data_IF_463878483716
#
_entry.id   IF_463878483716
#
_cell.length_a   1.000
_cell.length_b   1.000
_cell.length_c   1.000
_cell.angle_alpha   90.00
_cell.angle_beta   90.00
_cell.angle_gamma   90.00
#
_symmetry.space_group_name_H-M   'P 1'
#
loop_
_entity.id
_entity.type
_entity.pdbx_description
1 polymer ?
#
# COMPACT_ATOMS: atom_id res chain seq x y z
N UNK A 1 -28.87 17.20 10.14
CA UNK A 1 -27.30 17.32 9.14
C UNK A 1 -27.75 15.78 8.26
N UNK A 2 -26.95 16.00 6.58
CA UNK A 2 -27.08 14.45 6.39
C UNK A 2 -26.16 13.40 6.86
N UNK A 3 -26.59 12.48 7.75
CA UNK A 3 -25.68 11.75 7.56
C UNK A 3 -24.29 11.20 7.02
N UNK A 4 -24.77 11.37 5.49
CA UNK A 4 -23.71 10.78 4.03
C UNK A 4 -23.04 11.71 4.32
N UNK A 5 -23.48 13.12 4.65
CA UNK A 5 -22.08 14.66 4.46
C UNK A 5 -21.47 14.25 5.75
N UNK A 6 -22.16 13.54 6.72
CA UNK A 6 -21.23 13.93 7.82
C UNK A 6 -19.88 12.71 8.04
N UNK A 7 -20.27 11.73 6.84
CA UNK A 7 -19.95 10.36 6.91
C UNK A 7 -18.31 10.77 5.90
N UNK A 8 -18.83 11.64 4.42
CA UNK A 8 -18.07 11.88 3.80
C UNK A 8 -16.46 13.12 4.54
N UNK A 9 -17.79 14.49 5.05
CA UNK A 9 -16.31 14.63 5.90
C UNK A 9 -15.80 13.80 6.63
N UNK A 10 -15.74 13.05 7.41
CA UNK A 10 -14.63 12.07 8.31
C UNK A 10 -13.79 11.55 7.43
N UNK A 11 -14.53 10.99 6.27
CA UNK A 11 -13.12 10.19 5.00
C UNK A 11 -12.80 11.41 4.50
N UNK A 12 -12.93 12.65 4.30
CA UNK A 12 -11.98 13.49 3.74
C UNK A 12 -11.27 14.13 4.80
N UNK A 13 -11.08 13.93 5.93
CA UNK A 13 -10.54 14.90 6.99
C UNK A 13 -11.21 16.39 6.73
N UNK A 14 -12.56 16.58 6.71
CA UNK A 14 -12.69 18.30 6.58
C UNK A 14 -13.82 18.44 7.36
N UNK A 15 -14.28 19.73 8.04
CA UNK A 15 -15.24 20.11 8.44
C UNK A 15 -16.75 19.97 7.32
N UNK A 16 -17.63 19.61 8.14
CA UNK A 16 -18.81 19.06 7.21
C UNK A 16 -19.71 20.21 6.43
N UNK A 17 -19.38 21.43 7.74
CA UNK A 17 -20.01 22.48 7.39
C UNK A 17 -19.15 22.94 5.77
N UNK A 18 -17.71 22.83 6.12
CA UNK A 18 -17.01 23.17 4.72
C UNK A 18 -16.90 22.48 3.64
N UNK A 19 -17.54 21.12 3.34
CA UNK A 19 -17.56 19.82 2.49
C UNK A 19 -19.11 20.59 2.06
N UNK A 20 -20.13 20.79 2.96
CA UNK A 20 -21.28 21.35 2.46
C UNK A 20 -21.32 22.40 1.41
N UNK A 21 -20.45 23.46 1.78
CA UNK A 21 -20.51 24.54 0.61
C UNK A 21 -19.99 24.46 -0.04
N UNK A 22 -18.59 23.72 -0.70
CA UNK A 22 -17.96 23.06 -1.43
C UNK A 22 -19.16 22.64 -2.30
N UNK A 23 -19.62 21.81 -2.28
CA UNK A 23 -20.41 20.67 -3.01
C UNK A 23 -21.47 21.65 -3.50
N UNK A 24 -22.07 22.16 -2.58
CA UNK A 24 -23.26 23.12 -3.26
C UNK A 24 -22.92 24.26 -3.88
N UNK A 25 -21.62 24.84 -3.99
CA UNK A 25 -21.33 25.24 -5.05
C UNK A 25 -20.67 24.68 -6.12
N UNK A 26 -20.38 23.18 -6.49
CA UNK A 26 -20.21 22.53 -7.37
C UNK A 26 -21.69 22.23 -8.07
N UNK A 27 -22.46 22.00 -7.35
CA UNK A 27 -23.75 21.72 -7.58
C UNK A 27 -24.22 20.02 -7.85
N UNK A 28 -22.73 19.54 -6.87
CA UNK A 28 -23.18 17.48 -7.35
C UNK A 28 -23.93 17.51 -6.55
N UNK A 29 -24.01 16.18 -6.20
CA UNK A 29 -24.97 15.06 -5.18
C UNK A 29 -23.95 14.42 -4.45
N UNK A 30 -23.50 15.08 -3.82
CA UNK A 30 -23.27 14.33 -2.30
C UNK A 30 -23.25 13.08 -2.05
N UNK A 31 -24.00 12.28 -2.30
CA UNK A 31 -24.78 11.07 -2.27
C UNK A 31 -23.78 10.09 -3.12
N UNK A 32 -23.24 10.24 -4.42
CA UNK A 32 -22.73 10.09 -5.55
C UNK A 32 -21.31 10.20 -5.25
N UNK A 33 -21.14 11.73 -4.45
CA UNK A 33 -19.66 11.38 -4.31
C UNK A 33 -19.31 10.53 -2.95
N UNK A 34 -20.04 9.78 -1.99
CA UNK A 34 -20.13 9.43 -1.36
C UNK A 34 -19.72 7.90 -1.74
N UNK A 35 -20.64 7.51 -1.82
CA UNK A 35 -20.33 6.04 -2.81
C UNK A 35 -19.04 5.90 -3.82
N UNK A 36 -18.79 6.79 -4.55
CA UNK A 36 -17.51 6.34 -4.95
C UNK A 36 -16.21 6.77 -4.33
N UNK A 37 -16.23 7.52 -3.34
CA UNK A 37 -15.60 7.77 -2.08
C UNK A 37 -14.94 6.55 -1.58
N UNK A 38 -16.13 5.60 -1.14
CA UNK A 38 -16.33 4.57 -0.23
C UNK A 38 -15.47 3.24 -0.90
N UNK A 39 -16.05 3.17 -2.53
CA UNK A 39 -15.56 2.31 -3.08
C UNK A 39 -14.07 2.11 -3.58
N UNK A 40 -13.68 3.77 -3.60
CA UNK A 40 -12.40 3.96 -3.68
C UNK A 40 -10.97 3.64 -2.52
N UNK A 41 -11.77 4.41 -1.45
CA UNK A 41 -11.18 4.52 -0.04
C UNK A 41 -11.23 2.43 0.28
N UNK A 42 -12.44 1.81 0.02
CA UNK A 42 -12.13 0.16 0.11
C UNK A 42 -10.91 -0.06 -0.71
N UNK A 43 -10.60 0.04 -2.49
CA UNK A 43 -10.15 -0.18 -3.37
C UNK A 43 -8.32 0.01 -2.10
N UNK A 44 -8.03 1.23 -2.00
CA UNK A 44 -6.93 1.74 -1.42
C UNK A 44 -6.55 1.13 -0.05
N UNK A 45 -7.76 0.76 0.73
CA UNK A 45 -7.27 -0.30 1.67
C UNK A 45 -6.89 -1.56 1.39
N UNK A 46 -7.33 -2.18 1.06
CA UNK A 46 -7.29 -3.65 0.33
C UNK A 46 -5.53 -3.29 -0.63
N UNK A 47 -5.39 -2.70 -1.37
CA UNK A 47 -4.31 -2.18 -1.97
C UNK A 47 -3.22 -1.95 -0.96
N UNK A 48 -3.03 -1.11 0.16
CA UNK A 48 -2.16 -0.79 1.37
C UNK A 48 -1.73 -1.86 2.52
N UNK A 49 -3.20 -2.51 2.61
CA UNK A 49 -2.62 -3.56 3.12
C UNK A 49 -1.88 -5.01 2.93
N UNK A 50 -2.32 -5.15 1.08
CA UNK A 50 -2.12 -6.40 0.65
C UNK A 50 -0.54 -6.21 0.43
N UNK A 51 0.30 -4.92 0.23
CA UNK A 51 1.31 -4.40 -0.10
C UNK A 51 2.36 -4.46 0.92
N UNK A 52 1.80 -4.35 2.61
CA UNK A 52 2.30 -4.24 3.85
C UNK A 52 2.55 -5.72 4.03
N UNK A 53 1.47 -6.45 3.93
CA UNK A 53 1.49 -7.82 4.34
C UNK A 53 2.16 -8.54 3.40
N UNK A 54 2.86 -8.36 2.33
CA UNK A 54 3.49 -9.10 1.40
C UNK A 54 5.20 -8.07 1.53
N UNK A 55 4.96 -7.08 1.98
CA UNK A 55 6.40 -6.74 2.64
C UNK A 55 6.84 -7.13 3.52
N UNK A 56 5.97 -7.55 4.66
CA UNK A 56 6.08 -8.36 5.49
C UNK A 56 6.86 -9.81 5.67
N UNK A 57 5.85 -10.38 4.65
CA UNK A 57 6.49 -11.80 4.28
C UNK A 57 8.00 -11.84 3.45
N UNK A 58 8.03 -10.95 3.02
CA UNK A 58 9.21 -10.93 2.13
C UNK A 58 10.51 -10.34 3.51
N UNK A 59 10.27 -9.66 4.13
CA UNK A 59 10.78 -9.44 4.86
C UNK A 59 11.38 -10.59 6.00
N UNK A 60 10.44 -11.34 6.99
CA UNK A 60 10.47 -12.56 7.47
C UNK A 60 11.31 -13.56 6.41
N UNK A 61 11.02 -14.10 5.53
CA UNK A 61 11.40 -14.89 4.42
C UNK A 61 13.00 -14.62 4.07
N UNK A 62 13.37 -13.58 4.59
CA UNK A 62 14.88 -13.07 3.86
C UNK A 62 15.59 -13.46 5.39
N UNK A 63 14.83 -12.87 6.63
CA UNK A 63 15.80 -13.39 7.62
C UNK A 63 16.09 -14.50 7.68
N UNK A 64 15.18 -15.36 7.76
CA UNK A 64 14.60 -16.92 7.91
C UNK A 64 16.11 -17.77 6.93
N UNK A 65 16.28 -17.38 6.10
CA UNK A 65 17.21 -17.43 5.12
C UNK A 65 18.47 -17.06 5.55
N UNK A 66 18.75 -15.90 5.88
CA UNK A 66 19.98 -15.43 6.46
C UNK A 66 20.15 -16.10 7.70
N UNK A 67 19.64 -16.75 8.37
CA UNK A 67 19.83 -17.41 9.71
C UNK A 67 19.80 -18.86 9.20
N UNK A 68 19.50 -19.41 8.28
CA UNK A 68 19.72 -20.87 7.40
C UNK A 68 20.95 -20.77 7.71
N UNK A 69 21.23 -19.94 6.62
CA UNK A 69 22.35 -20.24 5.78
C UNK A 69 24.02 -20.15 7.07
N UNK A 70 23.37 -19.19 7.92
CA UNK A 70 24.48 -18.85 9.28
C UNK A 70 24.82 -19.68 9.90
N UNK A 71 23.62 -20.75 10.34
CA UNK A 71 23.32 -22.19 11.07
C UNK A 71 24.27 -23.30 10.15
N UNK A 72 24.11 -23.39 8.88
CA UNK A 72 24.68 -24.34 7.77
C UNK A 72 26.36 -23.47 7.87
N UNK A 73 26.73 -22.42 7.72
CA UNK A 73 27.84 -22.30 8.23
C UNK A 73 28.93 -22.65 9.04
N UNK A 74 28.05 -22.63 10.33
CA UNK A 74 28.89 -23.27 11.27
C UNK A 74 28.89 -24.92 11.66
N UNK A 75 28.20 -25.60 11.16
CA UNK A 75 28.13 -26.86 11.39
C UNK A 75 28.83 -27.54 10.12
N UNK A 76 28.66 -26.87 8.84
CA UNK A 76 29.63 -27.74 7.52
C UNK A 76 30.66 -27.36 7.20
N UNK A 77 31.11 -26.10 7.38
CA UNK A 77 32.33 -25.77 6.61
C UNK A 77 32.04 -25.04 5.45
N UNK A 78 32.97 -24.84 4.75
CA UNK A 78 33.06 -23.52 3.63
C UNK A 78 32.55 -24.02 2.49
N UNK A 79 32.91 -25.29 2.07
CA UNK A 79 32.60 -25.73 0.96
C UNK A 79 31.04 -26.42 0.65
N UNK A 80 30.17 -26.76 1.40
CA UNK A 80 29.05 -27.39 1.62
C UNK A 80 27.95 -25.36 1.09
N UNK A 81 28.75 -23.93 1.37
CA UNK A 81 28.12 -23.35 1.45
C UNK A 81 28.15 -22.55 0.24
N UNK A 82 29.02 -23.29 -0.48
CA UNK A 82 29.24 -22.70 -2.28
C UNK A 82 28.27 -22.81 -2.96
N UNK A 83 27.88 -24.16 -2.69
CA UNK A 83 26.50 -25.04 -3.43
C UNK A 83 25.22 -24.06 -2.67
N UNK A 84 25.40 -24.24 -1.97
CA UNK A 84 24.18 -24.03 -0.68
C UNK A 84 23.53 -22.60 -1.06
N UNK A 85 24.48 -21.66 -0.70
CA UNK A 85 24.75 -20.12 -0.76
C UNK A 85 24.39 -19.67 -2.52
N UNK A 86 24.65 -20.49 -3.38
CA UNK A 86 24.07 -20.14 -5.33
C UNK A 86 22.63 -20.50 -5.01
N UNK A 87 22.05 -21.48 -4.19
CA UNK A 87 20.86 -21.68 -4.25
C UNK A 87 19.80 -20.92 -3.28
N UNK A 88 20.82 -20.00 -2.29
CA UNK A 88 20.06 -19.00 -1.97
C UNK A 88 20.14 -17.62 -2.21
N UNK A 89 21.28 -17.47 -2.81
CA UNK A 89 20.96 -16.44 -4.21
C UNK A 89 20.35 -16.44 -4.65
N UNK A 90 19.98 -17.48 -5.61
CA UNK A 90 18.26 -17.66 -6.80
C UNK A 90 17.64 -17.25 -5.76
N UNK A 91 17.27 -17.57 -4.74
CA UNK A 91 16.15 -17.39 -3.93
C UNK A 91 16.14 -15.93 -3.42
N UNK A 92 17.28 -15.40 -3.08
CA UNK A 92 17.19 -13.59 -2.90
C UNK A 92 16.88 -12.95 -4.38
N UNK A 93 17.45 -13.11 -5.64
CA UNK A 93 17.52 -13.18 -6.60
C UNK A 93 15.82 -13.21 -6.91
N UNK A 94 14.94 -14.43 -6.82
CA UNK A 94 13.62 -14.44 -7.08
C UNK A 94 12.63 -13.80 -6.19
N UNK A 95 13.22 -13.42 -4.77
CA UNK A 95 12.67 -12.19 -3.83
C UNK A 95 13.09 -10.85 -4.29
N UNK A 96 14.25 -10.88 -4.83
CA UNK A 96 14.28 -9.34 -5.55
C UNK A 96 13.19 -8.97 -7.08
N UNK A 97 13.59 -10.00 -7.77
CA UNK A 97 12.81 -10.04 -8.76
C UNK A 97 10.74 -10.04 -8.53
N UNK A 98 10.53 -10.53 -7.52
CA UNK A 98 8.82 -10.49 -7.08
C UNK A 98 9.16 -9.08 -5.95
N UNK A 99 9.83 -8.87 -5.48
CA UNK A 99 9.50 -7.27 -4.48
C UNK A 99 9.89 -5.92 -5.35
N UNK A 100 10.69 -5.91 -7.07
CA UNK A 100 10.57 -5.61 -8.21
C UNK A 100 9.51 -5.06 -8.58
N UNK A 101 8.36 -6.47 -8.98
CA UNK A 101 7.50 -6.48 -9.80
C UNK A 101 6.61 -6.42 -8.84
N UNK A 102 6.18 -6.41 -7.45
CA UNK A 102 5.25 -5.56 -6.23
C UNK A 102 5.44 -4.33 -6.24
N UNK A 103 7.03 -3.52 -6.39
CA UNK A 103 7.55 -1.80 -6.46
C UNK A 103 6.68 -1.34 -8.10
N UNK A 104 7.06 -2.54 -9.20
CA UNK A 104 5.81 -1.55 -10.54
C UNK A 104 4.19 -1.62 -10.10
N UNK A 105 4.10 -2.35 -9.29
CA UNK A 105 2.78 -2.36 -9.19
C UNK A 105 2.08 -1.50 -8.32
N UNK A 106 2.79 -1.17 -7.07
CA UNK A 106 2.68 0.18 -6.76
C UNK A 106 3.14 1.08 -7.19
N UNK A 107 3.43 1.54 -8.72
CA UNK A 107 2.88 2.66 -9.42
C UNK A 107 2.26 3.25 -9.44
N UNK A 108 1.48 1.47 -10.30
CA UNK A 108 -0.39 1.86 -10.54
C UNK A 108 -1.25 1.61 -10.24
N UNK A 109 -1.12 1.70 -8.44
CA UNK A 109 -2.29 1.83 -7.76
C UNK A 109 -2.90 2.94 -7.44
N UNK A 110 -2.58 3.90 -7.55
CA UNK A 110 -2.91 5.37 -7.56
C UNK A 110 -3.92 5.62 -8.79
N UNK A 111 -3.65 4.94 -10.31
CA UNK A 111 -4.86 4.80 -10.92
C UNK A 111 -6.07 4.19 -11.04
N UNK A 112 -6.18 3.11 -9.27
CA UNK A 112 -7.46 2.00 -9.00
C UNK A 112 -8.11 3.15 -8.40
N UNK A 113 -7.75 4.48 -7.68
CA UNK A 113 -8.58 5.29 -6.65
C UNK A 113 -7.77 6.63 -6.66
N UNK A 114 -8.26 7.31 -8.42
CA UNK A 114 -7.92 8.27 -8.93
C UNK A 114 -8.54 9.47 -8.07
N UNK A 115 -9.73 9.70 -7.81
CA UNK A 115 -10.45 10.93 -6.97
C UNK A 115 -9.91 10.82 -5.66
N UNK A 116 -9.65 9.93 -4.76
CA UNK A 116 -9.41 9.26 -3.71
C UNK A 116 -7.57 10.27 -3.54
N UNK A 117 -7.03 9.48 -4.57
CA UNK A 117 -5.89 9.95 -4.68
C UNK A 117 -5.81 11.83 -5.04
N UNK A 118 -6.14 12.06 -6.37
CA UNK A 118 -6.68 13.76 -6.21
C UNK A 118 -6.38 14.13 -5.01
N UNK A 119 -7.51 13.97 -4.15
CA UNK A 119 -8.17 14.65 -2.57
C UNK A 119 -6.84 14.63 -1.83
N UNK A 120 -6.18 13.21 -1.60
CA UNK A 120 -5.32 12.94 -0.63
C UNK A 120 -3.69 13.86 -1.18
N UNK A 121 -3.55 14.03 -2.02
CA UNK A 121 -2.37 15.18 -3.12
C UNK A 121 -2.91 16.32 -2.48
N UNK A 122 -4.00 17.00 -2.63
CA UNK A 122 -4.59 18.06 -2.43
C UNK A 122 -4.62 18.54 -0.89
N UNK A 123 -4.86 17.96 -0.32
CA UNK A 123 -4.91 17.84 1.58
C UNK A 123 -3.48 17.42 1.83
N UNK A 124 -2.28 16.86 1.09
CA UNK A 124 -1.32 17.42 1.61
C UNK A 124 -0.05 18.48 1.02
N UNK A 125 -0.78 19.33 -0.06
CA UNK A 125 -0.56 20.32 -0.46
C UNK A 125 -1.38 21.39 0.59
N UNK A 126 -2.57 21.59 0.91
CA UNK A 126 -3.01 22.13 1.95
C UNK A 126 -3.18 22.68 3.32
N UNK A 127 -2.27 21.18 3.63
CA UNK A 127 -1.79 21.29 5.43
C UNK A 127 -0.61 21.17 5.29
N UNK A 128 0.77 21.06 4.55
CA UNK A 128 2.37 21.57 4.74
C UNK A 128 2.42 22.86 4.85
#
# INVERSE_FOLDING_TARGET
MDKVLEQLAKLLGVTADGLQSVISSIGGNYQEIYQTLVREYTVYSVVVNTRTLLGIILFIASIVCVIANCIVFFVEGYEYISDTGKKALKYINTGLVVGILILLLSFFSPLLYPNLNLILGLLEKAGG
#
